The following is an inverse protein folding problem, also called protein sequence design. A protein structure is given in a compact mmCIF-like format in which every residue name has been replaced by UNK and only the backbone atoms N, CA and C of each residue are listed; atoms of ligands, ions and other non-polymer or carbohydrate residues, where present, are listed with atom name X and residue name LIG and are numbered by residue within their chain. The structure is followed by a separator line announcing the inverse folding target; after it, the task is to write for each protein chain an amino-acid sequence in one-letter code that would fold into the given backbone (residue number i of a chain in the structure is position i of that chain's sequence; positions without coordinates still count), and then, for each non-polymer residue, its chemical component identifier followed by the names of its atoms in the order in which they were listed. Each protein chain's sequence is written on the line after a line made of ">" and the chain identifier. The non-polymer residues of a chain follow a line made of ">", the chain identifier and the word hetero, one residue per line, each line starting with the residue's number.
data_IF_498904404963
#
_entry.id   IF_498904404963
#
_cell.length_a   1.000
_cell.length_b   1.000
_cell.length_c   1.000
_cell.angle_alpha   90.00
_cell.angle_beta   90.00
_cell.angle_gamma   90.00
#
_symmetry.space_group_name_H-M   'P 1'
#
loop_
_entity.id
_entity.type
_entity.pdbx_description
1 polymer ?
#
# COMPACT_ATOMS: atom_id res chain seq x y z
N UNK A 1 -6.25 -18.56 -14.78
CA UNK A 1 -5.72 -18.17 -13.02
C UNK A 1 -5.93 -16.58 -13.26
N UNK A 2 -7.33 -16.30 -11.66
CA UNK A 2 -7.07 -15.11 -11.74
C UNK A 2 -6.35 -14.00 -11.28
N UNK A 3 -5.76 -13.22 -11.17
CA UNK A 3 -4.88 -12.39 -10.65
C UNK A 3 -6.06 -11.92 -9.49
N UNK A 4 -4.92 -12.07 -8.23
CA UNK A 4 -6.11 -12.07 -6.80
C UNK A 4 -5.04 -10.40 -6.44
N UNK A 5 -5.97 -9.29 -7.19
CA UNK A 5 -5.29 -7.92 -6.51
C UNK A 5 -5.39 -7.42 -4.79
N UNK A 6 -5.32 -8.53 -3.92
CA UNK A 6 -5.57 -8.26 -2.47
C UNK A 6 -4.39 -9.63 -2.46
N UNK A 7 -3.83 -9.68 -2.88
CA UNK A 7 -2.41 -10.75 -2.67
C UNK A 7 -1.21 -10.15 -3.40
N UNK A 8 -0.02 -10.20 -2.51
CA UNK A 8 0.75 -9.29 -3.08
C UNK A 8 1.46 -10.42 -4.08
N UNK A 9 2.08 -10.19 -5.27
CA UNK A 9 2.45 -11.40 -6.37
C UNK A 9 3.85 -11.84 -5.75
N UNK A 10 4.05 -13.21 -5.91
CA UNK A 10 4.90 -13.69 -5.06
C UNK A 10 5.89 -13.56 -5.65
N UNK A 11 6.14 -12.95 -7.26
CA UNK A 11 7.72 -12.63 -7.09
C UNK A 11 8.44 -11.58 -6.71
N UNK A 12 7.67 -10.88 -5.48
CA UNK A 12 8.11 -9.65 -4.94
C UNK A 12 8.85 -10.54 -3.71
N UNK A 13 10.39 -10.40 -3.31
CA UNK A 13 10.93 -10.87 -2.42
C UNK A 13 9.92 -10.10 -1.15
N UNK A 14 9.29 -10.66 -0.33
CA UNK A 14 8.86 -9.81 0.87
C UNK A 14 9.35 -10.05 2.06
N UNK A 15 10.07 -8.76 2.73
CA UNK A 15 10.33 -8.45 3.89
C UNK A 15 8.93 -8.48 4.63
N UNK A 16 8.48 -9.94 5.27
CA UNK A 16 7.33 -10.23 5.95
C UNK A 16 7.62 -9.93 7.06
N UNK A 17 6.96 -9.04 8.18
CA UNK A 17 7.00 -9.01 9.35
C UNK A 17 7.57 -7.07 9.22
N UNK A 18 7.47 -6.64 8.29
CA UNK A 18 7.77 -5.31 8.10
C UNK A 18 6.89 -4.45 8.45
N UNK A 19 6.95 -3.26 9.63
CA UNK A 19 5.65 -2.24 9.83
C UNK A 19 5.88 -1.20 8.49
N UNK A 20 5.15 -1.15 7.62
CA UNK A 20 4.94 -0.39 6.29
C UNK A 20 4.51 1.27 6.68
N UNK A 21 4.15 1.33 8.06
CA UNK A 21 3.24 2.68 8.80
C UNK A 21 4.73 3.88 8.47
N UNK A 22 4.27 4.96 8.02
CA UNK A 22 5.31 6.10 7.64
C UNK A 22 5.59 6.16 6.02
N UNK A 23 6.14 4.85 5.86
CA UNK A 23 7.05 4.98 4.70
C UNK A 23 5.78 5.45 3.37
N UNK A 24 6.92 6.55 2.86
CA UNK A 24 6.29 7.40 1.47
C UNK A 24 6.14 6.45 0.19
N UNK A 25 5.22 6.91 -0.31
CA UNK A 25 4.06 6.42 -1.27
C UNK A 25 4.44 6.83 -2.49
N UNK A 26 5.17 6.50 -3.89
CA UNK A 26 5.74 6.90 -4.89
C UNK A 26 4.98 6.51 -6.22
N UNK A 27 4.61 7.46 -6.42
CA UNK A 27 4.05 6.42 -8.14
C UNK A 27 4.82 6.97 -9.28
N UNK A 28 4.82 6.70 -10.71
CA UNK A 28 5.85 6.80 -11.45
C UNK A 28 5.95 8.20 -11.95
N UNK A 29 4.68 9.53 -11.50
CA UNK A 29 4.84 10.24 -11.74
C UNK A 29 5.38 11.16 -10.81
N UNK A 30 5.45 10.60 -9.68
CA UNK A 30 5.89 11.22 -8.30
C UNK A 30 5.00 11.19 -6.96
N UNK A 31 5.62 11.79 -6.15
CA UNK A 31 5.42 11.44 -4.71
C UNK A 31 3.90 11.70 -4.78
N UNK A 32 3.16 10.74 -3.72
CA UNK A 32 1.85 10.21 -3.56
C UNK A 32 1.24 10.70 -1.70
N UNK A 33 2.42 10.49 -1.10
CA UNK A 33 1.87 10.21 0.61
C UNK A 33 2.69 9.47 1.19
N UNK A 34 2.18 9.32 2.16
CA UNK A 34 2.82 8.27 3.47
C UNK A 34 1.96 7.21 3.59
N UNK A 35 2.37 5.69 4.34
CA UNK A 35 1.52 4.95 4.31
C UNK A 35 0.93 5.27 6.04
N UNK A 36 -0.08 5.06 6.34
CA UNK A 36 -0.80 5.67 7.35
C UNK A 36 -1.05 4.14 8.25
N UNK A 37 -1.72 3.82 7.24
CA UNK A 37 -1.58 1.52 8.23
C UNK A 37 -1.22 1.00 6.90
N UNK A 38 -1.07 -0.62 7.32
CA UNK A 38 -1.14 -1.84 6.46
C UNK A 38 -1.79 -3.36 7.10
N UNK A 39 -2.13 -3.64 6.09
CA UNK A 39 -2.58 -5.37 6.36
C UNK A 39 -1.82 -6.44 5.25
N UNK A 40 -1.27 -7.16 6.19
CA UNK A 40 -0.68 -8.39 5.34
C UNK A 40 -1.36 -9.60 5.64
N UNK A 41 -2.99 -10.11 6.06
CA UNK A 41 -3.37 -11.18 5.56
C UNK A 41 -3.55 -11.63 4.73
N UNK A 42 -3.18 -12.49 4.41
CA UNK A 42 -3.18 -13.27 3.06
C UNK A 42 -4.67 -13.37 2.28
N UNK A 43 -5.10 -12.40 1.07
CA UNK A 43 -6.27 -12.45 0.37
C UNK A 43 -6.87 -10.91 1.15
N UNK A 44 -6.49 -10.55 1.98
CA UNK A 44 -6.91 -9.26 2.50
C UNK A 44 -5.71 -7.88 2.73
N UNK A 45 -5.00 -8.33 1.82
CA UNK A 45 -3.66 -7.29 2.09
C UNK A 45 -3.92 -5.99 1.41
N UNK A 46 -3.37 -4.93 1.92
CA UNK A 46 -3.90 -3.19 1.69
C UNK A 46 -2.87 -2.51 2.41
N UNK A 47 -2.58 -1.10 1.92
CA UNK A 47 -2.01 -0.27 2.25
C UNK A 47 -3.19 0.76 2.46
N UNK A 48 -3.67 1.52 3.50
CA UNK A 48 -3.84 3.32 4.09
C UNK A 48 -3.09 4.17 3.06
N UNK A 49 -3.22 5.32 2.47
CA UNK A 49 -1.94 6.09 2.20
C UNK A 49 -2.66 7.58 2.68
N UNK A 50 -2.38 7.91 3.90
CA UNK A 50 -2.20 9.59 3.95
C UNK A 50 -1.80 10.29 2.64
N UNK A 51 -2.74 10.67 1.41
CA UNK A 51 -2.13 12.31 0.87
C UNK A 51 -2.04 13.33 1.31
N UNK A 52 -1.64 13.42 2.52
CA UNK A 52 -1.83 14.83 2.85
C UNK A 52 -2.99 16.28 2.60
N UNK A 53 -2.04 17.22 2.11
CA UNK A 53 -2.67 17.96 1.24
C UNK A 53 -3.28 18.06 -0.01
N UNK A 54 -2.73 16.95 -0.38
CA UNK A 54 -3.06 16.35 -1.81
C UNK A 54 -4.14 15.81 -1.79
N UNK A 55 -4.81 15.82 -3.24
CA UNK A 55 -6.38 15.71 -2.91
C UNK A 55 -7.70 16.01 -1.76
N UNK A 56 -7.46 16.51 -1.36
CA UNK A 56 -7.98 17.31 0.23
C UNK A 56 -7.56 16.69 1.33
N UNK A 57 -6.51 15.72 1.51
CA UNK A 57 -6.77 15.27 2.81
C UNK A 57 -7.17 14.15 3.00
N UNK A 58 -7.24 13.00 1.68
CA UNK A 58 -7.73 12.01 2.01
C UNK A 58 -6.91 10.63 2.12
N UNK A 59 -7.63 9.72 3.05
CA UNK A 59 -7.12 8.13 2.83
C UNK A 59 -7.28 7.69 1.81
N UNK A 60 -6.48 6.94 1.32
CA UNK A 60 -7.01 5.82 0.13
C UNK A 60 -6.71 4.40 0.54
N UNK A 61 -7.19 3.87 0.25
CA UNK A 61 -7.03 2.35 0.13
C UNK A 61 -6.13 1.68 -1.43
N UNK A 62 -5.27 1.19 -0.76
CA UNK A 62 -4.72 0.17 -2.40
C UNK A 62 -4.69 -1.18 -2.17
N UNK A 63 -4.63 -1.84 -3.12
CA UNK A 63 -4.80 -3.39 -2.73
C UNK A 63 -2.85 -4.02 -3.06
N UNK A 64 -3.22 -4.82 -2.77
CA UNK A 64 -1.33 -5.64 -2.73
C UNK A 64 -1.37 -6.21 -3.99
#
# INVERSE_FOLDING_TARGET
>A
MSENVWAYHVTVDRITDVDLAGYKVEASDGTIGKVDKHSDEAGSAYLVVDTGPWIFGKEVLLPA
#
